data_IF_713417232789
#
_entry.id   IF_713417232789
#
_cell.length_a   1.000
_cell.length_b   1.000
_cell.length_c   1.000
_cell.angle_alpha   90.00
_cell.angle_beta   90.00
_cell.angle_gamma   90.00
#
_symmetry.space_group_name_H-M   'P 1'
#
loop_
_entity.id
_entity.type
_entity.pdbx_description
1 polymer ?
#
# COMPACT_ATOMS: atom_id res chain seq x y z
N UNK A 1 -14.80 51.08 45.63
CA UNK A 1 -13.97 50.53 46.59
C UNK A 1 -13.97 49.08 46.22
N UNK A 2 -12.94 48.88 45.36
CA UNK A 2 -12.69 47.49 45.24
C UNK A 2 -11.88 46.51 46.28
N UNK A 3 -12.88 45.40 46.16
CA UNK A 3 -12.45 43.65 46.78
C UNK A 3 -11.01 43.35 46.09
N UNK A 4 -10.29 42.58 47.03
CA UNK A 4 -8.75 41.93 47.21
C UNK A 4 -8.56 41.23 46.17
N UNK A 5 -7.72 40.84 45.17
CA UNK A 5 -7.85 39.37 44.47
C UNK A 5 -6.88 38.55 45.29
N UNK A 6 -7.81 37.31 45.33
CA UNK A 6 -6.97 36.27 45.59
C UNK A 6 -5.93 35.39 44.33
N UNK A 7 -4.92 35.55 45.11
CA UNK A 7 -3.40 34.61 44.24
C UNK A 7 -4.21 33.41 43.54
N UNK A 8 -4.11 33.07 42.53
CA UNK A 8 -4.21 31.40 41.76
C UNK A 8 -2.91 31.25 41.46
N UNK A 9 -2.66 30.18 42.56
CA UNK A 9 -1.04 29.10 42.13
C UNK A 9 -1.45 29.03 40.44
N UNK A 10 0.00 29.05 40.40
CA UNK A 10 0.50 28.77 38.90
C UNK A 10 0.66 27.68 38.67
N UNK A 11 0.08 26.84 38.88
CA UNK A 11 0.81 24.96 38.44
C UNK A 11 1.48 25.15 37.47
N UNK A 12 3.05 25.25 36.89
CA UNK A 12 3.92 25.16 35.99
C UNK A 12 3.69 22.91 36.10
N UNK A 13 3.48 22.59 34.81
CA UNK A 13 3.34 21.74 34.24
C UNK A 13 4.49 21.88 33.09
N UNK A 14 5.76 20.98 33.64
CA UNK A 14 6.36 20.84 32.86
C UNK A 14 6.79 19.81 31.68
N UNK A 15 6.93 20.49 30.55
CA UNK A 15 7.06 20.07 29.44
C UNK A 15 8.29 19.22 28.87
N UNK A 16 7.84 18.06 29.73
CA UNK A 16 8.99 17.04 29.16
C UNK A 16 8.41 16.35 27.94
N UNK A 17 8.75 16.81 26.81
CA UNK A 17 8.12 16.35 25.74
C UNK A 17 9.23 15.97 24.68
N UNK A 18 9.08 14.41 25.35
CA UNK A 18 9.80 13.26 24.65
C UNK A 18 9.28 12.60 23.54
N UNK A 19 9.08 13.86 22.67
CA UNK A 19 8.60 13.43 21.09
C UNK A 19 9.49 12.65 20.42
N UNK A 20 10.05 11.15 20.53
CA UNK A 20 10.67 10.56 19.72
C UNK A 20 9.93 10.61 18.76
N UNK A 21 10.90 11.47 18.03
CA UNK A 21 10.89 11.76 16.05
C UNK A 21 11.07 10.47 15.40
N UNK A 22 9.78 9.35 14.93
CA UNK A 22 10.15 8.15 14.37
C UNK A 22 9.69 8.85 12.77
N UNK A 23 11.08 9.07 12.36
CA UNK A 23 11.46 9.22 10.93
C UNK A 23 12.32 10.28 10.47
N UNK A 24 13.02 9.52 9.08
CA UNK A 24 14.47 9.76 8.37
C UNK A 24 15.49 9.63 9.30
N UNK A 25 16.40 8.93 8.64
CA UNK A 25 17.80 9.25 9.07
C UNK A 25 18.11 10.15 7.65
N UNK A 26 18.85 10.94 8.54
CA UNK A 26 19.32 11.79 7.46
C UNK A 26 20.87 11.09 6.73
N UNK A 27 21.55 11.24 5.62
CA UNK A 27 22.25 11.11 4.85
C UNK A 27 23.38 11.82 5.54
N UNK A 28 24.07 10.81 6.69
CA UNK A 28 25.17 11.04 7.56
C UNK A 28 25.22 10.67 8.52
N UNK A 29 23.91 9.80 8.70
CA UNK A 29 23.62 9.03 10.25
C UNK A 29 24.34 7.47 10.02
N UNK A 30 25.66 7.50 10.28
CA UNK A 30 26.30 6.26 10.74
C UNK A 30 25.57 5.24 12.35
N UNK A 31 25.37 4.77 12.06
CA UNK A 31 25.04 3.41 12.87
C UNK A 31 24.74 3.76 14.36
N UNK A 32 24.06 3.65 15.12
CA UNK A 32 24.12 3.23 16.81
C UNK A 32 23.77 2.12 17.49
N UNK A 33 24.56 1.62 17.72
CA UNK A 33 24.68 0.20 18.67
C UNK A 33 23.32 0.17 19.71
N UNK A 34 22.15 0.66 19.53
CA UNK A 34 21.22 0.65 20.22
C UNK A 34 19.77 0.11 19.01
N UNK A 35 19.74 -0.87 18.40
CA UNK A 35 18.53 -1.46 18.16
C UNK A 35 17.01 -0.57 17.78
N UNK A 36 17.60 0.95 17.13
CA UNK A 36 16.71 1.64 16.45
C UNK A 36 15.93 0.82 15.24
N UNK A 37 14.55 0.33 14.89
CA UNK A 37 14.19 -0.20 13.65
C UNK A 37 13.81 0.92 12.88
N UNK A 38 14.52 0.71 11.52
CA UNK A 38 14.68 1.89 10.77
C UNK A 38 13.37 1.79 9.79
N UNK A 39 13.04 2.94 9.43
CA UNK A 39 11.69 3.06 8.70
C UNK A 39 11.99 3.20 7.21
N UNK A 40 11.76 2.74 6.18
CA UNK A 40 12.33 3.29 4.68
C UNK A 40 11.88 4.83 4.43
N UNK A 41 12.73 5.45 3.97
CA UNK A 41 12.22 6.52 3.34
C UNK A 41 11.07 6.86 2.42
N UNK A 42 9.99 7.62 2.31
CA UNK A 42 8.41 7.21 1.73
C UNK A 42 8.35 7.31 -0.04
N UNK A 43 9.59 7.63 -0.22
CA UNK A 43 10.22 7.86 -1.92
C UNK A 43 11.25 6.28 -2.56
N UNK A 44 11.75 6.27 -1.45
CA UNK A 44 12.78 5.14 -1.53
C UNK A 44 12.16 2.84 -1.33
N UNK A 45 12.52 2.68 -2.22
CA UNK A 45 12.36 0.74 -2.12
C UNK A 45 12.87 0.80 -0.80
N UNK A 46 12.35 0.07 -0.26
CA UNK A 46 12.88 -1.16 1.19
C UNK A 46 13.63 -1.77 0.59
N UNK A 47 15.14 -2.07 1.80
CA UNK A 47 16.23 -2.74 2.17
C UNK A 47 15.39 -4.28 3.00
N UNK A 48 16.02 -5.31 2.79
CA UNK A 48 16.22 -6.16 3.84
C UNK A 48 15.65 -5.88 5.11
N UNK A 49 16.61 -4.71 5.73
CA UNK A 49 16.30 -4.44 7.10
C UNK A 49 14.96 -3.94 7.55
N UNK A 50 14.83 -3.31 6.49
CA UNK A 50 12.88 -2.36 6.73
C UNK A 50 12.17 -3.69 7.03
N UNK A 51 12.29 -5.19 6.49
CA UNK A 51 11.31 -6.03 7.12
C UNK A 51 11.22 -6.80 7.93
N UNK A 52 9.43 -6.60 8.39
CA UNK A 52 9.52 -7.74 9.55
C UNK A 52 10.08 -8.86 9.66
N UNK A 53 10.82 -9.31 10.55
CA UNK A 53 11.34 -10.64 10.78
C UNK A 53 10.37 -11.51 10.45
N UNK A 54 9.29 -11.77 10.90
CA UNK A 54 7.85 -13.31 10.47
C UNK A 54 7.89 -13.02 9.05
N UNK A 55 6.69 -11.53 8.68
CA UNK A 55 6.22 -11.51 7.36
C UNK A 55 7.11 -11.71 6.63
N UNK A 56 8.60 -10.84 6.25
CA UNK A 56 9.33 -10.40 5.19
C UNK A 56 8.64 -9.29 4.31
N UNK A 57 7.34 -8.44 4.85
CA UNK A 57 7.54 -6.45 4.83
C UNK A 57 7.48 -5.75 5.36
N UNK A 58 7.71 -4.89 4.60
CA UNK A 58 7.37 -3.11 5.67
C UNK A 58 5.91 -3.49 5.57
N UNK A 59 5.56 -3.06 7.32
CA UNK A 59 4.19 -3.54 7.78
C UNK A 59 3.96 -2.03 8.12
N UNK A 60 2.30 -1.70 7.30
CA UNK A 60 1.79 -0.17 7.73
C UNK A 60 0.68 -0.59 7.53
N UNK A 61 -0.19 0.36 8.12
CA UNK A 61 -1.43 0.96 8.32
C UNK A 61 -2.06 1.84 7.76
N UNK A 62 -3.29 1.82 7.05
CA UNK A 62 -3.98 2.98 6.75
C UNK A 62 -5.07 3.39 7.54
N UNK A 63 -5.71 4.48 8.21
CA UNK A 63 -6.43 4.52 8.97
C UNK A 63 -7.55 5.67 8.09
N UNK A 64 -8.62 5.36 7.65
CA UNK A 64 -9.68 6.24 7.17
C UNK A 64 -10.41 7.72 8.28
N UNK A 65 -9.85 8.70 7.78
CA UNK A 65 -10.61 9.88 9.27
C UNK A 65 -11.57 10.64 8.43
N UNK A 66 -12.42 10.09 8.88
CA UNK A 66 -13.90 11.28 8.07
C UNK A 66 -13.99 10.59 6.47
N UNK A 67 -14.83 11.70 5.77
CA UNK A 67 -15.39 10.75 4.41
C UNK A 67 -13.88 10.86 3.51
N UNK A 68 -13.26 11.88 3.55
CA UNK A 68 -12.15 12.06 2.84
C UNK A 68 -10.56 12.19 2.93
N UNK A 69 -9.96 12.03 4.28
CA UNK A 69 -8.90 12.32 4.57
C UNK A 69 -8.39 10.21 4.88
N UNK A 70 -6.91 10.15 4.50
CA UNK A 70 -6.48 8.61 4.85
C UNK A 70 -5.02 8.99 5.79
N UNK A 71 -5.06 8.79 6.76
CA UNK A 71 -3.82 8.60 7.23
C UNK A 71 -3.08 7.22 7.08
N UNK A 72 -1.75 7.06 6.93
CA UNK A 72 -0.90 6.48 6.28
C UNK A 72 0.24 6.04 7.39
N UNK A 73 0.53 4.97 8.10
CA UNK A 73 1.54 5.18 9.05
C UNK A 73 2.58 3.54 9.33
N UNK A 74 3.57 3.50 9.15
CA UNK A 74 4.35 2.56 9.51
C UNK A 74 4.38 2.00 11.03
N UNK A 75 3.76 0.26 10.65
CA UNK A 75 3.38 -0.33 12.16
C UNK A 75 4.93 -0.87 12.41
N UNK A 76 5.32 -0.36 13.58
CA UNK A 76 6.74 -0.96 14.29
C UNK A 76 6.15 -0.30 15.96
N UNK A 77 6.58 -2.12 16.44
CA UNK A 77 6.70 -2.03 18.08
C UNK A 77 5.48 -1.86 18.67
N UNK A 78 4.04 -2.01 18.23
CA UNK A 78 2.88 -1.23 18.34
C UNK A 78 2.78 0.52 18.17
N UNK A 79 3.88 1.11 17.84
CA UNK A 79 3.67 2.49 17.21
C UNK A 79 3.09 2.66 15.81
N UNK A 80 1.65 3.62 15.76
CA UNK A 80 1.36 3.75 14.74
C UNK A 80 1.44 5.51 14.09
N UNK A 81 3.01 6.05 14.31
CA UNK A 81 3.29 7.36 13.83
C UNK A 81 2.85 7.47 12.11
N UNK A 82 1.85 8.40 12.55
CA UNK A 82 1.24 8.83 10.86
C UNK A 82 2.55 9.65 10.16
N UNK A 83 2.77 9.06 8.85
CA UNK A 83 4.00 9.53 8.13
C UNK A 83 3.63 10.15 6.75
N UNK A 84 2.13 9.62 6.47
CA UNK A 84 1.31 10.66 4.73
C UNK A 84 0.13 10.64 5.11
N UNK A 85 -0.39 11.79 4.83
CA UNK A 85 -2.25 11.89 4.32
C UNK A 85 -2.37 12.39 2.92
N UNK A 86 -3.35 11.25 3.08
CA UNK A 86 -4.38 11.45 1.53
C UNK A 86 -5.27 12.12 1.96
N UNK A 87 -5.74 13.18 0.82
CA UNK A 87 -6.70 13.91 0.90
C UNK A 87 -7.76 13.76 -0.62
N UNK A 88 -8.77 13.24 -0.63
CA UNK A 88 -9.52 13.26 -1.58
C UNK A 88 -10.34 13.83 -1.93
N UNK A 89 -10.05 15.08 -3.18
CA UNK A 89 -10.70 16.32 -3.77
C UNK A 89 -12.03 15.92 -3.87
N UNK A 90 -12.94 16.83 -3.16
CA UNK A 90 -14.51 17.05 -3.35
C UNK A 90 -14.92 17.48 -5.03
N UNK A 91 -14.50 18.32 -5.01
CA UNK A 91 -14.42 19.07 -6.22
C UNK A 91 -14.14 19.05 -7.67
N UNK A 92 -13.13 17.63 -8.03
CA UNK A 92 -12.51 16.70 -8.88
C UNK A 92 -13.86 16.11 -9.51
N UNK A 93 -13.68 16.33 -10.71
CA UNK A 93 -14.50 15.79 -11.70
C UNK A 93 -14.48 14.12 -11.65
N UNK A 94 -13.13 13.59 -11.61
CA UNK A 94 -12.47 12.46 -11.26
C UNK A 94 -11.80 12.47 -10.19
N UNK A 95 -11.70 11.24 -9.39
CA UNK A 95 -10.95 11.09 -8.49
C UNK A 95 -9.51 11.60 -8.42
N UNK A 96 -9.37 12.26 -7.38
CA UNK A 96 -7.87 13.29 -7.30
C UNK A 96 -8.16 13.58 -5.53
N UNK A 97 -6.75 12.28 -5.16
CA UNK A 97 -6.18 12.46 -4.21
C UNK A 97 -5.00 13.79 -4.18
N UNK A 98 -4.97 14.29 -3.17
CA UNK A 98 -3.31 14.91 -2.86
C UNK A 98 -2.74 14.46 -1.43
N UNK A 99 -1.32 14.16 -1.74
CA UNK A 99 -0.68 13.46 -0.73
C UNK A 99 0.14 14.27 -0.23
N UNK A 100 0.57 13.95 1.51
CA UNK A 100 1.05 15.08 1.99
C UNK A 100 1.96 14.58 3.19
N UNK A 101 2.91 15.01 3.60
CA UNK A 101 3.98 14.93 4.48
C UNK A 101 3.35 15.10 6.16
N UNK A 102 3.10 13.99 6.63
CA UNK A 102 2.86 14.16 8.21
C UNK A 102 3.58 14.35 8.81
N UNK A 103 4.43 14.22 8.69
CA UNK A 103 6.00 14.55 9.50
C UNK A 103 6.63 15.76 9.56
N UNK A 104 6.59 16.51 8.64
CA UNK A 104 6.98 18.04 8.12
C UNK A 104 5.70 18.74 8.28
N UNK A 105 4.16 18.55 7.94
CA UNK A 105 3.27 19.26 8.09
C UNK A 105 2.63 19.24 9.89
N UNK A 106 3.05 17.93 10.22
CA UNK A 106 1.70 17.59 11.39
C UNK A 106 0.27 16.88 10.81
N UNK A 107 -0.31 16.30 11.39
CA UNK A 107 -1.52 15.71 11.74
C UNK A 107 -2.79 16.93 11.08
N UNK A 108 -2.78 17.77 12.10
CA UNK A 108 -3.65 18.85 11.66
C UNK A 108 -3.64 19.94 10.79
N UNK A 109 -2.53 19.47 9.81
CA UNK A 109 -2.14 20.57 9.09
C UNK A 109 -2.93 21.28 7.74
N UNK A 110 -2.80 22.59 7.26
CA UNK A 110 -3.63 22.79 6.11
C UNK A 110 -3.06 22.04 5.14
N UNK A 111 -3.91 20.94 4.86
CA UNK A 111 -4.11 19.85 3.50
C UNK A 111 -4.45 21.21 1.62
N UNK A 112 -3.03 21.72 1.61
CA UNK A 112 -3.02 22.58 0.33
C UNK A 112 -2.33 22.30 -0.83
N UNK A 113 -1.84 22.47 -1.95
CA UNK A 113 -0.95 22.03 -2.77
C UNK A 113 0.25 22.72 -2.59
N UNK A 114 -0.30 24.03 -1.77
CA UNK A 114 0.48 25.68 -1.74
C UNK A 114 1.52 25.40 -0.19
N UNK A 115 1.16 24.71 0.57
CA UNK A 115 1.69 23.73 1.68
C UNK A 115 3.14 23.37 1.44
N UNK A 116 4.22 24.04 2.69
CA UNK A 116 5.68 23.11 2.09
C UNK A 116 5.73 21.68 2.74
N UNK A 117 4.61 21.14 2.59
CA UNK A 117 4.29 19.67 2.99
C UNK A 117 3.22 18.80 2.20
N UNK A 118 3.25 19.05 0.59
CA UNK A 118 2.73 18.81 -0.45
C UNK A 118 3.95 18.08 -1.09
N UNK A 119 3.29 16.41 -1.06
CA UNK A 119 4.48 15.33 -1.53
C UNK A 119 4.03 14.99 -3.17
N UNK A 120 2.64 14.97 -3.79
CA UNK A 120 2.44 14.68 -4.91
C UNK A 120 1.00 14.52 -5.09
N UNK A 121 0.14 13.77 -6.00
CA UNK A 121 -1.18 13.62 -6.38
C UNK A 121 -1.18 12.37 -6.99
N UNK A 122 -2.39 11.34 -6.41
CA UNK A 122 -2.86 10.10 -7.38
C UNK A 122 -4.10 10.97 -8.05
N UNK A 123 -3.83 10.63 -9.52
CA UNK A 123 -5.11 11.33 -10.46
C UNK A 123 -5.67 9.84 -11.04
N UNK A 124 -7.39 10.21 -11.07
CA UNK A 124 -7.78 8.91 -11.96
C UNK A 124 -7.92 9.44 -13.60
N UNK A 125 -7.44 9.21 -14.40
CA UNK A 125 -7.61 9.26 -16.05
C UNK A 125 -9.46 9.67 -15.91
N UNK A 126 -9.63 10.77 -17.14
CA UNK A 126 -10.97 11.60 -17.28
C UNK A 126 -11.50 10.67 -18.56
N UNK A 127 -10.81 10.49 -19.13
CA UNK A 127 -11.05 9.93 -20.67
C UNK A 127 -11.05 8.84 -20.93
N UNK A 128 -10.27 7.67 -19.94
CA UNK A 128 -10.90 6.32 -19.71
C UNK A 128 -11.96 5.86 -19.08
N UNK A 129 -12.30 5.16 -19.75
CA UNK A 129 -13.84 4.90 -19.07
C UNK A 129 -13.73 3.89 -17.63
N UNK A 130 -12.36 2.99 -17.74
CA UNK A 130 -12.47 2.44 -16.36
C UNK A 130 -11.21 3.49 -15.76
N UNK A 131 -10.63 2.82 -14.20
CA UNK A 131 -10.49 3.33 -13.30
C UNK A 131 -9.00 2.92 -14.18
N UNK A 132 -8.02 3.75 -14.76
CA UNK A 132 -6.69 4.16 -14.89
C UNK A 132 -6.73 5.43 -13.93
N UNK A 133 -5.51 5.13 -13.16
CA UNK A 133 -4.81 6.03 -11.66
C UNK A 133 -3.58 6.15 -12.40
N UNK A 134 -2.95 7.61 -12.57
CA UNK A 134 -1.48 7.79 -12.15
C UNK A 134 -1.24 8.32 -11.26
N UNK A 135 -0.04 8.08 -10.47
CA UNK A 135 1.04 8.64 -9.64
C UNK A 135 1.63 9.49 -9.53
N UNK A 136 2.00 10.78 -9.04
CA UNK A 136 2.95 11.92 -9.54
C UNK A 136 3.30 12.18 -8.27
N UNK A 137 4.36 12.27 -8.26
CA UNK A 137 5.12 13.53 -7.51
C UNK A 137 4.92 14.86 -7.41
N UNK A 138 5.58 15.87 -6.07
CA UNK A 138 5.05 17.63 -6.33
C UNK A 138 6.42 18.08 -6.78
N UNK A 139 7.16 17.23 -7.99
CA UNK A 139 8.57 17.80 -8.68
C UNK A 139 7.78 18.70 -9.83
N UNK A 140 8.40 19.81 -10.20
CA UNK A 140 8.27 20.56 -11.33
C UNK A 140 7.80 19.65 -12.57
N UNK A 141 8.93 18.74 -12.78
CA UNK A 141 8.68 17.58 -14.15
C UNK A 141 7.19 16.88 -13.55
N UNK A 142 6.93 16.79 -12.53
CA UNK A 142 5.42 15.91 -12.32
C UNK A 142 5.78 14.23 -12.61
N UNK A 143 6.63 13.62 -12.06
CA UNK A 143 7.00 12.31 -12.81
C UNK A 143 5.72 11.04 -11.93
N UNK A 144 5.89 10.65 -13.02
CA UNK A 144 4.86 9.07 -12.83
C UNK A 144 5.98 8.24 -11.73
N UNK A 145 5.05 8.17 -10.86
CA UNK A 145 5.66 7.12 -9.86
C UNK A 145 4.73 5.78 -9.78
N UNK A 146 4.04 5.44 -10.35
CA UNK A 146 3.51 4.33 -10.61
C UNK A 146 2.37 5.20 -11.64
N UNK A 147 1.50 3.79 -11.96
CA UNK A 147 -0.06 3.97 -12.83
C UNK A 147 -0.20 2.18 -12.89
N UNK A 148 -1.59 2.69 -12.06
CA UNK A 148 -2.74 1.35 -11.96
C UNK A 148 -3.87 1.19 -12.83
N UNK A 149 -4.06 0.13 -12.99
CA UNK A 149 -5.55 0.09 -14.16
C UNK A 149 -6.10 -0.75 -13.68
N UNK A 150 -7.28 -0.96 -13.94
CA UNK A 150 -8.15 -1.75 -13.36
C UNK A 150 -9.41 -2.71 -14.88
N UNK A 151 -8.91 -3.97 -14.99
CA UNK A 151 -9.50 -4.33 -15.95
C UNK A 151 -10.82 -4.01 -16.26
N UNK A 152 -11.79 -4.50 -17.48
CA UNK A 152 -13.01 -4.38 -17.72
C UNK A 152 -13.21 -5.64 -17.61
N UNK A 153 -13.98 -6.33 -17.46
CA UNK A 153 -14.17 -8.07 -17.54
C UNK A 153 -14.98 -7.62 -19.16
N UNK A 154 -15.26 -8.20 -20.34
CA UNK A 154 -15.64 -8.76 -21.17
C UNK A 154 -17.14 -8.16 -21.35
N UNK A 155 -18.30 -7.94 -21.55
CA UNK A 155 -19.49 -7.99 -21.29
C UNK A 155 -19.92 -9.55 -21.19
N UNK A 156 -19.67 -10.41 -22.18
CA UNK A 156 -20.14 -11.67 -22.51
C UNK A 156 -19.86 -12.50 -21.36
N UNK A 157 -18.85 -12.29 -20.97
CA UNK A 157 -17.79 -12.97 -19.56
C UNK A 157 -19.08 -12.90 -18.10
N UNK A 158 -19.20 -11.42 -18.18
CA UNK A 158 -20.17 -10.70 -17.12
C UNK A 158 -21.37 -11.93 -16.95
N UNK A 159 -22.39 -11.76 -18.06
CA UNK A 159 -23.71 -12.47 -18.46
C UNK A 159 -23.27 -13.87 -17.60
N UNK A 160 -22.12 -15.10 -18.12
CA UNK A 160 -21.95 -16.12 -18.03
C UNK A 160 -21.29 -16.88 -16.69
N UNK A 161 -20.39 -15.81 -16.06
CA UNK A 161 -19.68 -15.98 -14.40
C UNK A 161 -20.37 -15.56 -13.92
N UNK A 162 -21.21 -14.19 -14.05
CA UNK A 162 -21.70 -13.22 -12.99
C UNK A 162 -20.64 -12.11 -12.63
N UNK A 163 -20.37 -11.05 -12.51
CA UNK A 163 -19.40 -10.20 -11.86
C UNK A 163 -18.35 -10.41 -11.38
N UNK A 164 -17.48 -10.53 -12.22
CA UNK A 164 -15.56 -11.08 -11.88
C UNK A 164 -15.16 -9.88 -10.62
N UNK A 165 -14.37 -10.64 -9.53
CA UNK A 165 -13.64 -9.55 -9.45
C UNK A 165 -12.71 -8.55 -10.12
N UNK A 166 -12.99 -7.40 -9.62
CA UNK A 166 -12.08 -6.16 -10.06
C UNK A 166 -10.77 -6.90 -10.28
N UNK A 167 -10.09 -6.69 -11.14
CA UNK A 167 -8.65 -7.09 -11.40
C UNK A 167 -7.61 -5.95 -11.59
N UNK A 168 -6.57 -5.73 -10.64
CA UNK A 168 -5.79 -4.46 -10.71
C UNK A 168 -4.81 -4.72 -11.50
N UNK A 169 -4.15 -4.26 -12.44
CA UNK A 169 -2.87 -4.26 -13.05
C UNK A 169 -2.08 -3.07 -12.46
N UNK A 170 -0.68 -3.05 -12.12
CA UNK A 170 -0.04 -1.58 -11.66
C UNK A 170 1.12 -2.30 -12.31
N UNK A 171 2.03 -0.58 -12.94
CA UNK A 171 2.84 -0.85 -13.27
C UNK A 171 3.89 0.41 -12.24
N UNK A 172 5.33 0.01 -12.46
CA UNK A 172 6.17 0.74 -10.88
C UNK A 172 7.33 0.69 -11.51
N UNK A 173 8.47 1.95 -11.83
CA UNK A 173 9.35 1.82 -11.37
C UNK A 173 10.52 0.66 -10.75
N UNK A 174 11.66 0.52 -11.47
CA UNK A 174 12.22 -0.87 -10.52
C UNK A 174 13.51 0.35 -10.06
N UNK A 175 13.29 0.58 -8.50
CA UNK A 175 14.57 1.10 -7.99
C UNK A 175 16.28 0.25 -8.44
N UNK A 176 17.41 1.15 -9.92
CA UNK A 176 18.30 0.40 -9.98
C UNK A 176 19.43 1.05 -8.86
N UNK A 177 19.52 -0.04 -7.86
CA UNK A 177 21.07 0.07 -7.58
C UNK A 177 22.59 -0.05 -8.03
N UNK A 178 22.59 0.65 -8.82
CA UNK A 178 24.03 1.13 -9.54
C UNK A 178 25.36 1.02 -8.44
N UNK A 179 25.87 -0.41 -8.22
CA UNK A 179 27.30 -0.56 -7.88
C UNK A 179 28.47 0.03 -8.81
N UNK A 180 29.00 0.97 -8.66
CA UNK A 180 30.17 1.62 -9.29
C UNK A 180 30.95 0.93 -8.59
N UNK A 181 31.85 -0.13 -9.63
CA UNK A 181 33.08 -0.55 -8.46
C UNK A 181 34.12 0.11 -9.47
N UNK A 182 34.50 0.81 -8.69
CA UNK A 182 35.81 2.11 -8.55
C UNK A 182 36.95 1.58 -7.61
N UNK A 183 37.58 1.55 -8.21
CA UNK A 183 39.13 0.90 -7.20
C UNK A 183 39.17 1.81 -6.43
N UNK A 184 39.01 1.70 -4.99
CA UNK A 184 39.65 2.32 -3.78
C UNK A 184 38.89 3.69 -3.75
N UNK A 185 37.70 4.33 -3.06
CA UNK A 185 37.35 5.38 -2.16
C UNK A 185 35.97 4.80 -1.84
N UNK A 186 35.36 5.18 -0.52
CA UNK A 186 34.37 4.98 0.05
C UNK A 186 33.47 4.86 -0.79
N UNK A 187 32.64 3.33 0.10
CA UNK A 187 31.66 3.15 -0.77
C UNK A 187 30.37 3.91 -0.52
N UNK A 188 29.62 5.05 -1.62
CA UNK A 188 28.45 5.30 -1.54
C UNK A 188 27.52 4.62 -2.19
N UNK A 189 26.39 4.09 -1.57
CA UNK A 189 25.15 3.63 -2.31
C UNK A 189 24.02 4.76 -2.73
N UNK A 190 24.77 5.12 -4.43
CA UNK A 190 23.89 5.86 -4.36
C UNK A 190 22.77 4.93 -5.75
N UNK A 191 21.19 5.34 -4.52
CA UNK A 191 19.77 4.09 -5.10
C UNK A 191 19.32 5.36 -5.63
N UNK A 192 19.37 5.11 -7.16
CA UNK A 192 18.70 6.59 -8.11
C UNK A 192 17.57 5.68 -8.57
N UNK A 193 16.25 5.81 -8.16
CA UNK A 193 15.02 5.84 -9.09
C UNK A 193 15.18 6.24 -10.39
N UNK A 194 14.77 5.22 -11.34
CA UNK A 194 14.58 6.02 -12.82
C UNK A 194 13.59 6.94 -13.61
N UNK A 195 14.01 7.74 -13.96
CA UNK A 195 13.12 9.01 -13.71
C UNK A 195 12.64 8.80 -15.00
N UNK A 196 11.27 9.07 -15.13
CA UNK A 196 10.56 8.69 -16.74
C UNK A 196 10.06 9.82 -17.09
N UNK A 197 10.59 10.64 -17.55
CA UNK A 197 10.05 12.22 -18.32
C UNK A 197 9.30 11.81 -19.47
N UNK A 198 8.16 13.09 -19.30
CA UNK A 198 7.20 13.45 -20.49
C UNK A 198 8.02 13.89 -21.20
N UNK A 199 7.99 13.65 -22.38
CA UNK A 199 8.82 13.96 -23.91
C UNK A 199 8.18 15.36 -24.22
N UNK A 200 8.79 16.11 -25.27
CA UNK A 200 8.45 17.66 -26.23
C UNK A 200 6.68 17.47 -26.56
N UNK A 201 6.26 18.80 -26.28
CA UNK A 201 4.97 18.92 -26.43
C UNK A 201 4.55 19.04 -27.79
N UNK A 202 5.34 18.51 -29.59
CA UNK A 202 4.92 18.56 -30.37
C UNK A 202 4.22 17.47 -31.10
N UNK A 203 4.12 16.57 -30.24
CA UNK A 203 3.33 15.36 -30.82
C UNK A 203 2.60 14.82 -29.42
N UNK A 204 1.89 15.31 -29.14
CA UNK A 204 0.96 15.08 -27.94
C UNK A 204 -0.80 14.87 -28.09
N UNK A 205 -0.87 13.75 -28.94
CA UNK A 205 -2.47 13.30 -29.23
C UNK A 205 -3.07 12.37 -28.42
N UNK A 206 -2.28 12.01 -27.34
CA UNK A 206 -2.94 11.40 -26.24
C UNK A 206 -2.89 12.00 -24.60
N UNK A 207 -3.27 12.51 -23.79
CA UNK A 207 -3.31 12.27 -22.43
C UNK A 207 -3.12 11.44 -21.59
N UNK A 208 -2.57 10.48 -22.34
CA UNK A 208 -2.62 9.00 -21.55
C UNK A 208 -1.00 8.81 -20.68
N UNK A 209 -1.20 8.70 -19.63
CA UNK A 209 0.15 7.96 -18.67
C UNK A 209 1.23 7.30 -20.01
N UNK A 210 2.61 7.49 -19.73
CA UNK A 210 3.09 6.97 -20.43
C UNK A 210 4.08 5.64 -19.66
N UNK A 211 3.42 5.51 -18.27
CA UNK A 211 3.47 4.15 -17.58
C UNK A 211 2.30 2.70 -18.71
N UNK A 212 1.03 3.72 -18.24
CA UNK A 212 0.25 3.04 -18.60
C UNK A 212 0.22 2.81 -20.13
N UNK A 213 0.80 3.59 -21.15
CA UNK A 213 1.12 3.30 -22.68
C UNK A 213 2.06 1.68 -22.33
N UNK A 214 3.16 1.69 -21.62
CA UNK A 214 4.34 0.71 -21.60
C UNK A 214 3.70 -0.59 -20.65
N UNK A 215 2.91 -0.62 -20.19
CA UNK A 215 1.77 -1.62 -19.78
C UNK A 215 1.17 -2.13 -20.93
N UNK A 216 0.44 -1.62 -21.15
CA UNK A 216 -0.46 -1.79 -22.21
C UNK A 216 0.35 -2.75 -23.39
N UNK A 217 1.70 -1.88 -23.81
CA UNK A 217 2.62 -2.31 -24.98
C UNK A 217 3.13 -3.34 -24.76
N UNK A 218 3.46 -4.10 -23.32
CA UNK A 218 4.44 -5.06 -22.88
C UNK A 218 5.56 -4.60 -22.85
N UNK A 219 5.82 -3.05 -23.07
CA UNK A 219 7.46 -2.59 -23.43
C UNK A 219 8.01 -2.58 -21.80
N UNK A 220 7.10 -2.89 -21.02
CA UNK A 220 7.64 -2.80 -19.39
C UNK A 220 8.84 -3.79 -18.77
N UNK A 221 8.58 -4.71 -19.83
CA UNK A 221 9.85 -5.85 -19.36
C UNK A 221 11.54 -5.30 -20.16
N UNK A 222 11.26 -4.55 -21.19
CA UNK A 222 12.51 -3.86 -21.97
C UNK A 222 13.07 -2.32 -21.43
N UNK A 223 12.36 -1.78 -20.30
CA UNK A 223 12.71 -0.73 -19.67
C UNK A 223 13.15 -1.06 -18.06
N UNK A 224 13.68 -0.47 -17.64
CA UNK A 224 13.46 -0.75 -15.62
C UNK A 224 11.76 -0.24 -15.25
N UNK A 225 11.39 -1.09 -15.36
CA UNK A 225 9.70 -1.27 -14.68
C UNK A 225 9.57 -2.69 -14.54
N UNK A 226 8.31 -2.65 -13.15
CA UNK A 226 8.26 -3.98 -13.31
C UNK A 226 6.50 -3.74 -13.29
N UNK A 227 5.73 -4.39 -14.28
CA UNK A 227 4.20 -4.63 -14.10
C UNK A 227 3.75 -5.88 -12.57
N UNK A 228 3.23 -5.79 -12.17
CA UNK A 228 2.45 -6.31 -11.26
C UNK A 228 0.82 -6.42 -11.10
N UNK A 229 0.28 -7.40 -10.44
CA UNK A 229 -1.35 -7.83 -11.12
C UNK A 229 -1.56 -8.42 -9.33
N UNK A 230 -2.97 -8.32 -9.62
CA UNK A 230 -3.67 -8.58 -8.62
C UNK A 230 -4.12 -10.32 -8.59
N UNK A 231 -3.08 -11.31 -7.43
CA UNK A 231 -3.46 -12.63 -7.38
C UNK A 231 -4.80 -12.88 -7.38
N UNK A 232 -5.07 -14.48 -8.21
CA UNK A 232 -6.53 -14.59 -8.02
C UNK A 232 -6.55 -15.45 -6.96
N UNK A 233 -7.88 -15.05 -5.87
CA UNK A 233 -8.44 -15.83 -5.11
C UNK A 233 -8.12 -17.29 -4.91
N UNK A 234 -7.69 -18.09 -4.31
CA UNK A 234 -8.41 -20.03 -4.21
C UNK A 234 -8.90 -20.04 -3.67
N UNK A 235 -9.78 -21.20 -4.39
CA UNK A 235 -11.06 -22.23 -3.61
C UNK A 235 -10.56 -22.44 -2.83
N UNK A 236 -11.11 -22.93 -1.49
CA UNK A 236 -10.84 -23.52 -0.46
C UNK A 236 -12.12 -24.17 -0.13
N UNK A 237 -11.73 -25.50 -0.71
CA UNK A 237 -12.58 -26.99 -0.24
C UNK A 237 -12.56 -26.66 1.26
N UNK A 238 -13.32 -26.92 1.96
CA UNK A 238 -13.88 -27.20 3.20
C UNK A 238 -14.26 -28.56 3.56
N UNK A 239 -13.78 -29.04 4.76
CA UNK A 239 -13.61 -30.39 5.40
C UNK A 239 -14.80 -31.31 4.96
N UNK A 240 -14.17 -31.61 3.66
CA UNK A 240 -15.11 -33.18 3.76
C UNK A 240 -16.23 -34.08 4.84
N UNK A 241 -17.22 -34.18 4.83
CA UNK A 241 -17.54 -35.03 5.91
C UNK A 241 -17.67 -36.40 5.03
N UNK A 242 -16.70 -37.86 5.43
CA UNK A 242 -17.06 -38.54 5.18
C UNK A 242 -18.50 -39.37 6.23
N UNK A 243 -19.07 -39.48 5.48
CA UNK A 243 -20.00 -41.00 5.93
C UNK A 243 -19.14 -42.00 5.53
N UNK A 244 -19.10 -42.62 6.67
CA UNK A 244 -19.12 -43.93 7.40
C UNK A 244 -20.16 -44.83 7.46
N UNK A 245 -20.66 -45.49 6.66
CA UNK A 245 -21.66 -46.89 7.15
C UNK A 245 -20.98 -47.84 7.01
N UNK A 246 -20.91 -47.90 8.64
CA UNK A 246 -21.04 -49.67 9.28
C UNK A 246 -22.24 -50.83 9.14
N UNK A 247 -22.52 -51.68 8.44
CA UNK A 247 -23.48 -52.21 8.14
C UNK A 247 -24.22 -52.89 9.10
N UNK A 248 -23.54 -52.65 10.71
CA UNK A 248 -24.49 -53.50 11.85
C UNK A 248 -25.00 -52.52 12.77
N UNK A 249 -24.60 -50.93 12.54
CA UNK A 249 -25.69 -50.55 13.17
C UNK A 249 -26.29 -48.73 12.84
N UNK A 250 -27.77 -48.32 12.92
CA UNK A 250 -27.68 -46.77 12.05
C UNK A 250 -27.24 -46.31 13.53
N UNK A 251 -25.56 -45.86 13.42
CA UNK A 251 -25.57 -44.81 13.92
C UNK A 251 -24.43 -43.79 13.32
N UNK A 252 -25.32 -42.76 12.66
CA UNK A 252 -24.18 -41.91 11.65
C UNK A 252 -23.42 -41.17 13.07
N UNK A 253 -22.15 -41.18 12.85
CA UNK A 253 -20.93 -40.69 13.49
C UNK A 253 -20.28 -39.58 12.38
N UNK A 254 -20.43 -38.92 12.35
CA UNK A 254 -19.53 -37.22 11.75
C UNK A 254 -17.64 -37.84 12.47
N UNK A 255 -17.37 -38.11 11.09
CA UNK A 255 -15.81 -38.10 11.50
C UNK A 255 -15.72 -36.75 10.41
N UNK A 256 -15.01 -35.98 11.30
CA UNK A 256 -14.12 -34.85 10.10
C UNK A 256 -13.05 -35.37 9.92
N UNK A 257 -13.10 -35.51 8.92
CA UNK A 257 -11.23 -35.89 8.36
C UNK A 257 -10.49 -34.50 7.87
N UNK A 258 -9.27 -34.62 8.59
CA UNK A 258 -8.40 -33.44 8.72
C UNK A 258 -7.94 -33.67 7.40
N UNK A 259 -7.63 -33.09 6.06
CA UNK A 259 -7.11 -33.22 4.98
C UNK A 259 -6.00 -31.75 5.60
N UNK A 260 -5.03 -32.41 5.75
CA UNK A 260 -3.88 -31.53 6.54
C UNK A 260 -3.31 -30.93 5.30
N UNK A 261 -3.96 -29.47 4.63
CA UNK A 261 -3.22 -28.57 3.95
C UNK A 261 -2.72 -27.98 5.23
N UNK A 262 -1.66 -27.28 4.87
CA UNK A 262 -0.27 -26.32 5.66
C UNK A 262 -1.12 -25.83 6.30
N UNK A 263 -0.43 -25.61 7.73
CA UNK A 263 -1.35 -24.68 8.91
C UNK A 263 -0.74 -23.17 8.71
N UNK A 264 -1.73 -22.60 7.86
CA UNK A 264 -1.30 -20.83 7.29
C UNK A 264 -2.32 -20.53 8.60
N UNK A 265 -1.26 -18.70 8.85
CA UNK A 265 -1.63 -18.56 10.35
C UNK A 265 -3.08 -17.59 10.26
N UNK A 266 -4.07 -17.69 9.25
CA UNK A 266 -5.32 -17.08 9.44
C UNK A 266 -6.00 -17.54 10.17
N UNK A 267 -6.14 -16.82 11.78
CA UNK A 267 -6.77 -16.67 12.68
C UNK A 267 -8.53 -16.53 12.21
N UNK A 268 -8.94 -16.36 11.10
CA UNK A 268 -10.39 -16.49 11.15
C UNK A 268 -10.90 -17.99 10.77
N UNK A 269 -11.89 -18.30 10.90
CA UNK A 269 -12.85 -19.65 10.78
C UNK A 269 -12.95 -19.99 9.58
N UNK A 270 -12.36 -20.91 8.78
CA UNK A 270 -12.39 -21.10 7.70
C UNK A 270 -14.33 -21.67 7.24
N UNK A 271 -14.65 -20.85 6.58
CA UNK A 271 -15.91 -20.82 5.82
C UNK A 271 -16.02 -21.79 4.76
N UNK A 272 -16.35 -23.38 4.51
CA UNK A 272 -15.96 -24.00 3.19
C UNK A 272 -16.77 -23.18 2.19
N UNK A 273 -16.29 -23.45 0.88
CA UNK A 273 -16.52 -23.26 0.03
C UNK A 273 -16.74 -21.75 -0.50
N UNK A 274 -15.31 -20.97 -0.23
CA UNK A 274 -14.78 -19.31 -0.30
C UNK A 274 -13.94 -19.22 -1.10
N UNK A 275 -14.29 -18.57 -1.96
CA UNK A 275 -12.98 -17.81 -2.96
C UNK A 275 -11.94 -17.13 -1.91
N UNK A 276 -10.74 -17.59 -1.25
CA UNK A 276 -10.48 -16.48 -0.54
C UNK A 276 -8.40 -16.32 -0.66
N UNK A 277 -8.21 -15.17 -0.48
CA UNK A 277 -6.62 -15.20 -0.48
C UNK A 277 -5.97 -15.36 1.29
N UNK A 278 -4.85 -16.32 1.06
CA UNK A 278 -4.35 -16.13 2.42
C UNK A 278 -2.63 -15.22 3.12
N UNK A 279 -3.40 -13.91 3.97
CA UNK A 279 -3.07 -13.04 4.27
C UNK A 279 -2.06 -13.19 6.11
N UNK A 280 -1.58 -14.98 5.66
CA UNK A 280 -1.05 -15.01 6.98
C UNK A 280 -1.50 -14.37 8.23
N UNK A 281 -2.87 -14.48 8.62
CA UNK A 281 -3.17 -13.85 9.46
C UNK A 281 -3.82 -12.35 9.35
N UNK A 282 -2.76 -11.34 8.81
CA UNK A 282 -2.97 -10.39 8.75
C UNK A 282 -4.20 -9.46 8.82
N UNK A 283 -5.51 -10.19 7.65
CA UNK A 283 -6.25 -9.90 7.10
C UNK A 283 -7.56 -10.30 7.80
N UNK A 284 -7.87 -9.91 8.84
CA UNK A 284 -9.21 -10.97 9.36
C UNK A 284 -10.37 -10.70 8.93
N UNK A 285 -10.74 -9.16 8.24
CA UNK A 285 -12.58 -9.23 8.07
C UNK A 285 -12.56 -9.22 6.12
N UNK A 286 -13.23 -10.26 5.88
CA UNK A 286 -13.89 -10.05 4.48
C UNK A 286 -13.80 -8.98 3.98
N UNK A 287 -13.61 -9.08 2.49
CA UNK A 287 -14.14 -7.12 1.84
C UNK A 287 -13.02 -7.21 0.21
N UNK A 288 -14.60 -6.69 -0.46
CA UNK A 288 -13.90 -6.87 -1.93
C UNK A 288 -12.72 -5.90 -1.94
N UNK A 289 -12.55 -5.17 -1.57
CA UNK A 289 -10.93 -4.30 -0.76
C UNK A 289 -9.80 -5.19 -0.84
N UNK A 290 -9.81 -6.16 -0.83
CA UNK A 290 -8.91 -7.13 -0.17
C UNK A 290 -8.12 -7.63 -1.47
N UNK A 291 -6.22 -7.21 -1.19
CA UNK A 291 -6.21 -7.77 -2.61
C UNK A 291 -4.59 -8.28 -2.19
N UNK A 292 -4.26 -8.82 -3.25
CA UNK A 292 -2.58 -9.22 -2.98
C UNK A 292 -2.18 -8.80 -4.48
N UNK A 293 -1.10 -8.20 -4.79
CA UNK A 293 -0.64 -7.73 -5.87
C UNK A 293 1.04 -8.75 -5.87
N UNK A 294 0.71 -9.38 -6.97
CA UNK A 294 2.08 -10.39 -7.45
C UNK A 294 2.54 -10.06 -8.75
N UNK A 295 4.10 -10.41 -8.85
CA UNK A 295 4.59 -10.18 -10.26
C UNK A 295 4.54 -11.46 -11.28
N UNK A 296 5.26 -11.38 -11.76
CA UNK A 296 5.50 -12.31 -12.91
C UNK A 296 5.63 -14.12 -12.43
N UNK A 297 6.32 -13.81 -11.17
CA UNK A 297 7.24 -15.30 -11.16
C UNK A 297 6.19 -15.50 -9.28
N UNK A 298 5.29 -14.86 -9.29
CA UNK A 298 3.70 -15.55 -8.56
C UNK A 298 4.75 -14.84 -6.99
N UNK A 299 5.55 -13.93 -6.96
CA UNK A 299 6.19 -13.17 -5.77
C UNK A 299 4.87 -12.19 -5.44
N UNK A 300 4.47 -11.78 -3.97
CA UNK A 300 3.62 -11.23 -3.52
C UNK A 300 4.33 -9.83 -3.33
N UNK A 301 4.38 -9.22 -4.00
CA UNK A 301 5.26 -7.76 -3.79
C UNK A 301 3.98 -6.27 -2.88
N UNK A 302 2.77 -6.85 -2.71
CA UNK A 302 1.91 -5.70 -2.08
C UNK A 302 0.76 -6.80 -1.23
N UNK A 303 0.40 -6.77 -0.35
CA UNK A 303 -0.90 -6.74 0.51
C UNK A 303 -1.88 -5.84 0.74
N UNK A 304 -2.87 -5.96 0.81
CA UNK A 304 -3.97 -4.44 1.57
C UNK A 304 -5.09 -5.20 1.63
N UNK A 305 -5.63 -5.13 2.90
CA UNK A 305 -7.03 -5.61 3.37
C UNK A 305 -7.73 -5.24 4.56
N UNK A 306 -8.83 -5.28 5.11
CA UNK A 306 -9.73 -4.47 6.11
C UNK A 306 -9.16 -5.38 7.05
N UNK A 307 -8.91 -4.53 8.20
CA UNK A 307 -8.79 -4.53 9.72
C UNK A 307 -10.32 -4.37 10.37
N UNK A 308 -10.52 -2.94 10.12
CA UNK A 308 -12.10 -2.76 10.87
C UNK A 308 -12.69 -1.81 9.80
N UNK A 309 -13.59 -1.39 9.90
CA UNK A 309 -14.47 -0.08 9.18
C UNK A 309 -13.68 1.09 8.25
N UNK A 310 -12.69 1.32 9.23
CA UNK A 310 -11.96 2.78 8.60
C UNK A 310 -10.19 2.31 9.33
N UNK A 311 -9.72 0.93 9.21
CA UNK A 311 -8.93 0.17 9.83
C UNK A 311 -8.59 -0.66 8.77
N UNK A 312 -7.34 -0.42 7.99
CA UNK A 312 -6.53 -1.23 6.86
C UNK A 312 -5.11 -1.51 7.04
N UNK A 313 -4.82 -2.98 6.72
CA UNK A 313 -3.65 -3.13 6.72
C UNK A 313 -3.19 -2.61 5.57
N UNK A 314 -1.54 -2.48 4.71
CA UNK A 314 -0.82 -2.30 3.87
C UNK A 314 0.19 -2.69 3.87
N UNK A 315 0.81 -3.78 3.57
CA UNK A 315 1.97 -4.46 4.15
C UNK A 315 2.84 -4.70 1.99
N UNK A 316 4.08 -4.14 1.86
CA UNK A 316 4.50 -4.40 0.89
C UNK A 316 6.34 -4.16 0.94
N UNK A 317 7.00 -5.13 -0.52
CA UNK A 317 8.29 -5.18 -0.76
C UNK A 317 8.81 -4.26 -1.58
N UNK A 318 9.85 -4.26 -2.18
CA UNK A 318 10.64 -3.70 -2.92
C UNK A 318 10.06 -4.26 -4.13
N UNK A 319 10.00 -3.53 -5.65
CA UNK A 319 10.44 -2.53 -5.77
C UNK A 319 9.24 -1.10 -5.26
N UNK A 320 8.00 -1.83 -4.46
CA UNK A 320 7.34 -0.80 -3.78
C UNK A 320 7.99 -0.10 -2.67
N UNK A 321 7.71 1.60 -2.87
CA UNK A 321 7.79 2.47 -2.16
C UNK A 321 6.54 2.64 -1.10
N UNK A 322 6.84 3.39 -0.25
CA UNK A 322 5.81 3.43 0.93
C UNK A 322 4.69 4.18 -0.18
N UNK A 323 5.22 5.45 -0.67
CA UNK A 323 4.11 6.67 -1.77
C UNK A 323 3.23 5.60 -2.71
N UNK A 324 3.62 4.85 -3.29
CA UNK A 324 3.19 3.94 -4.88
C UNK A 324 2.72 2.81 -4.19
N UNK A 325 2.67 2.32 -2.93
CA UNK A 325 1.70 1.29 -2.13
C UNK A 325 0.55 2.33 -1.40
N UNK A 326 0.59 3.35 -0.62
CA UNK A 326 0.13 3.92 -0.41
C UNK A 326 -0.90 4.70 -1.95
N UNK A 327 -0.65 4.85 -2.77
CA UNK A 327 -1.24 5.02 -4.20
C UNK A 327 -2.17 3.70 -4.53
N UNK A 328 -1.27 2.76 -4.38
CA UNK A 328 -1.87 1.25 -4.83
C UNK A 328 -3.61 1.46 -3.71
N UNK A 329 -3.08 0.88 -2.09
CA UNK A 329 -4.27 1.31 -1.76
C UNK A 329 -5.42 2.53 -1.72
N UNK A 330 -4.94 3.55 -2.50
CA UNK A 330 -5.93 4.63 -2.40
C UNK A 330 -6.88 4.25 -3.82
N UNK A 331 -6.49 4.02 -4.56
CA UNK A 331 -7.05 3.46 -6.12
C UNK A 331 -8.28 2.16 -5.13
N UNK A 332 -8.11 1.56 -4.34
CA UNK A 332 -9.06 0.46 -3.64
C UNK A 332 -10.34 1.19 -3.30
N UNK A 333 -10.31 2.61 -2.29
CA UNK A 333 -11.13 3.17 -1.61
C UNK A 333 -12.01 3.93 -2.68
N UNK A 334 -11.91 3.93 -4.30
CA UNK A 334 -12.38 4.53 -5.61
C UNK A 334 -13.63 3.37 -5.65
N UNK A 335 -13.38 1.87 -5.94
CA UNK A 335 -14.11 1.22 -6.20
C UNK A 335 -15.40 1.06 -5.70
#
# INVERSE_FOLDING_TARGET
MYLSPLTREAGQRDMNNNNKRIGYPMSGDKENENGKVLVPSIFHAPTKEHYHIATGFVQCLITRVGKNVYHFAFQIDGTEAVSMIGHKLKSSRTSNYHLFDALRGGMDAKLSKKSGHYIGKLRRDKDKRVGCYTLYNASREKQELAAFVYDIPAIIQQVKEGQPPRRMQAVIPKSTVSTNVGSGEAMGIETSQVTIKQSNPLFDHANTSRLIEHLHNGTWKHQKLLAVQTKPPKFHEGMHCAISLSAACVHISFHFLHHADAPSLDLIPRKPGQYRLNFSGRVLTPSVKNMQLENEQGEILLQFGKVDDQRFHLDYKAPFTAFSAFGAALCQFDL
#
